data_IF_758340417165
#
_entry.id   IF_758340417165
#
_cell.length_a   1.000
_cell.length_b   1.000
_cell.length_c   1.000
_cell.angle_alpha   90.00
_cell.angle_beta   90.00
_cell.angle_gamma   90.00
#
_symmetry.space_group_name_H-M   'P 1'
#
loop_
_entity.id
_entity.type
_entity.pdbx_description
1 polymer ?
#
# COMPACT_ATOMS: atom_id res chain seq x y z
N UNK A 1 -12.93 -23.73 2.14
CA UNK A 1 -13.92 -23.73 0.62
C UNK A 1 -14.59 -22.24 1.82
N UNK A 2 -15.79 -21.49 0.61
CA UNK A 2 -16.41 -21.07 1.84
C UNK A 2 -17.98 -21.47 1.21
N UNK A 3 -18.78 -21.56 2.45
CA UNK A 3 -20.10 -22.42 2.31
C UNK A 3 -21.20 -21.79 3.02
N UNK A 4 -21.22 -20.15 3.07
CA UNK A 4 -21.70 -19.65 3.12
C UNK A 4 -22.92 -18.62 1.89
N UNK A 5 -23.36 -17.80 2.38
CA UNK A 5 -24.11 -16.43 1.71
C UNK A 5 -23.33 -15.87 1.01
N UNK A 6 -22.04 -15.65 2.13
CA UNK A 6 -21.08 -14.23 1.59
C UNK A 6 -19.94 -15.19 1.26
N UNK A 7 -18.60 -14.52 0.78
CA UNK A 7 -17.00 -15.14 0.58
C UNK A 7 -16.57 -14.17 1.74
N UNK A 8 -16.23 -14.16 3.13
CA UNK A 8 -15.45 -13.51 4.03
C UNK A 8 -13.83 -13.42 4.10
N UNK A 9 -13.23 -12.90 3.93
CA UNK A 9 -11.86 -12.76 4.41
C UNK A 9 -11.25 -11.88 5.26
N UNK A 10 -10.39 -12.12 6.14
CA UNK A 10 -9.60 -10.99 7.24
C UNK A 10 -8.34 -10.75 6.57
N UNK A 11 -8.15 -9.20 6.68
CA UNK A 11 -6.92 -9.09 6.07
C UNK A 11 -6.51 -8.04 7.24
N UNK A 12 -4.81 -8.50 7.57
CA UNK A 12 -4.24 -7.77 8.04
C UNK A 12 -2.37 -7.72 7.13
N UNK A 13 -2.06 -6.22 6.88
CA UNK A 13 -1.23 -6.01 5.64
C UNK A 13 -1.61 -5.61 4.33
N UNK A 14 -1.04 -6.11 2.93
CA UNK A 14 -1.76 -5.70 1.83
C UNK A 14 -1.82 -6.81 1.03
N UNK A 15 -2.67 -6.80 0.18
CA UNK A 15 -3.32 -7.81 -0.64
C UNK A 15 -3.93 -7.21 -1.93
N UNK A 16 -3.42 -8.39 -3.06
CA UNK A 16 -4.36 -7.59 -4.49
C UNK A 16 -4.92 -9.19 -4.43
N UNK A 17 -6.24 -8.93 -5.05
CA UNK A 17 -7.53 -9.48 -5.33
C UNK A 17 -7.96 -9.35 -6.80
N UNK A 18 -7.87 -10.71 -6.87
CA UNK A 18 -8.74 -10.84 -8.29
C UNK A 18 -10.07 -11.86 -8.04
N UNK A 19 -11.04 -11.33 -7.86
CA UNK A 19 -12.34 -12.19 -7.11
C UNK A 19 -13.01 -12.52 -8.84
N UNK A 20 -13.60 -13.98 -8.90
CA UNK A 20 -14.38 -13.93 -10.19
C UNK A 20 -16.01 -13.44 -9.97
N UNK A 21 -17.01 -12.74 -10.81
CA UNK A 21 -17.97 -12.94 -10.67
C UNK A 21 -19.09 -13.64 -10.53
N UNK A 22 -19.43 -12.95 -9.28
CA UNK A 22 -20.72 -13.89 -8.85
C UNK A 22 -21.28 -13.16 -7.74
N UNK A 23 -22.39 -12.92 -8.33
CA UNK A 23 -23.68 -11.74 -7.88
C UNK A 23 -24.09 -12.07 -6.90
N UNK A 24 -24.25 -13.50 -6.61
CA UNK A 24 -25.09 -14.46 -5.41
C UNK A 24 -24.22 -14.25 -4.16
N UNK A 25 -23.09 -14.63 -4.19
CA UNK A 25 -22.34 -14.20 -3.13
C UNK A 25 -20.88 -13.62 -2.97
N UNK A 26 -21.21 -12.06 -2.55
CA UNK A 26 -20.58 -11.43 -1.87
C UNK A 26 -19.40 -11.47 -1.64
N UNK A 27 -17.97 -10.67 -1.93
CA UNK A 27 -16.84 -11.05 -1.58
C UNK A 27 -16.21 -10.10 -0.99
N UNK A 28 -16.41 -10.08 0.40
CA UNK A 28 -15.80 -9.35 1.39
C UNK A 28 -14.56 -9.21 2.21
N UNK A 29 -13.73 -8.29 2.09
CA UNK A 29 -12.62 -7.85 2.85
C UNK A 29 -12.43 -7.15 3.83
N UNK A 30 -12.29 -7.99 5.10
CA UNK A 30 -12.28 -7.11 6.58
C UNK A 30 -11.45 -6.61 6.92
N UNK A 31 -10.73 -5.48 7.09
CA UNK A 31 -9.34 -5.08 7.42
C UNK A 31 -9.75 -4.08 8.06
N UNK A 32 -9.48 -3.63 9.30
CA UNK A 32 -8.81 -2.19 10.01
C UNK A 32 -10.10 -1.43 10.23
N UNK A 33 -11.39 -1.85 10.13
CA UNK A 33 -12.41 -0.58 10.44
C UNK A 33 -13.06 -0.81 8.91
N UNK A 34 -12.69 -1.44 8.02
CA UNK A 34 -13.06 -1.48 6.56
C UNK A 34 -13.74 -2.84 6.59
N UNK A 35 -14.92 -2.61 5.32
CA UNK A 35 -15.35 -3.85 4.97
C UNK A 35 -15.35 -3.50 3.33
N UNK A 36 -14.30 -4.19 2.36
CA UNK A 36 -14.52 -3.65 0.98
C UNK A 36 -15.09 -5.25 0.61
N UNK A 37 -16.26 -4.66 -0.14
CA UNK A 37 -17.29 -5.50 -0.59
C UNK A 37 -17.25 -5.28 -2.20
N UNK A 38 -16.92 -6.62 -2.86
CA UNK A 38 -17.22 -6.76 -4.31
C UNK A 38 -18.33 -8.12 -4.62
N UNK A 39 -18.27 -7.68 -6.23
CA UNK A 39 -19.33 -9.12 -6.53
C UNK A 39 -18.40 -9.85 -7.98
N UNK A 40 -17.16 -9.43 -8.22
CA UNK A 40 -16.43 -9.70 -9.37
C UNK A 40 -15.51 -8.59 -10.09
N UNK A 41 -14.29 -8.36 -9.27
CA UNK A 41 -13.72 -7.19 -9.29
C UNK A 41 -11.67 -7.23 -9.01
N UNK A 42 -11.23 -6.54 -10.07
CA UNK A 42 -10.14 -6.60 -9.47
C UNK A 42 -9.58 -5.53 -9.03
N UNK A 43 -8.88 -5.79 -7.48
CA UNK A 43 -8.91 -4.71 -6.67
C UNK A 43 -7.67 -4.81 -5.61
N UNK A 44 -6.64 -3.56 -4.96
CA UNK A 44 -5.58 -3.61 -4.12
C UNK A 44 -6.44 -3.47 -2.52
N UNK A 45 -6.07 -4.10 -1.60
CA UNK A 45 -6.24 -3.57 -0.16
C UNK A 45 -5.26 -3.54 0.42
N UNK A 46 -4.55 -2.40 1.45
CA UNK A 46 -3.37 -2.11 2.01
C UNK A 46 -3.61 -1.89 3.26
N UNK A 47 -3.57 -1.98 4.45
CA UNK A 47 -4.29 -2.08 5.88
C UNK A 47 -2.97 -2.56 6.61
N UNK A 48 -1.98 -1.63 6.76
CA UNK A 48 -1.39 -2.35 8.18
C UNK A 48 -1.21 -1.66 9.40
N UNK A 49 -2.10 -0.35 9.42
CA UNK A 49 -2.67 0.31 10.74
C UNK A 49 -3.78 1.02 10.32
N UNK A 50 -4.06 1.53 11.23
CA UNK A 50 -5.37 2.57 10.97
C UNK A 50 -5.28 3.51 10.21
N UNK A 51 -3.99 4.08 10.00
CA UNK A 51 -3.90 5.29 9.42
C UNK A 51 -3.17 4.74 8.15
N UNK A 52 -3.01 3.50 7.84
CA UNK A 52 -2.57 3.35 6.64
C UNK A 52 -3.59 2.32 5.86
N UNK A 53 -4.91 2.61 5.70
CA UNK A 53 -5.66 2.41 5.19
C UNK A 53 -5.94 2.65 3.11
N UNK A 54 -5.63 1.94 2.51
CA UNK A 54 -5.95 1.57 0.92
C UNK A 54 -6.79 0.75 0.45
N UNK A 55 -7.82 1.26 0.08
CA UNK A 55 -8.39 0.57 -1.25
C UNK A 55 -8.61 1.52 -2.68
N UNK A 56 -7.52 0.48 -3.76
CA UNK A 56 -7.68 1.08 -4.84
C UNK A 56 -8.27 0.16 -6.08
N UNK A 57 -9.09 0.16 -6.75
CA UNK A 57 -9.70 -0.11 -7.90
C UNK A 57 -8.97 -0.10 -9.20
N UNK A 58 -8.28 -1.46 -9.57
CA UNK A 58 -8.07 -1.61 -10.69
C UNK A 58 -9.09 -1.99 -11.69
N UNK A 59 -10.23 -3.16 -11.61
CA UNK A 59 -11.59 -3.01 -12.95
C UNK A 59 -12.36 -3.83 -11.76
N UNK A 60 -13.75 -3.16 -12.73
CA UNK A 60 -15.25 -3.68 -11.62
C UNK A 60 -15.43 -2.47 -11.04
N UNK A 61 -16.34 -2.84 -9.98
CA UNK A 61 -16.97 -2.23 -8.90
C UNK A 61 -16.55 -2.57 -7.82
N UNK A 62 -15.94 -1.73 -6.61
CA UNK A 62 -16.00 -1.75 -4.66
C UNK A 62 -16.51 -0.66 -4.26
N UNK A 63 -17.27 -1.34 -3.14
CA UNK A 63 -17.66 -0.87 -2.26
C UNK A 63 -17.06 -0.76 -1.22
N UNK A 64 -16.46 0.07 -0.28
CA UNK A 64 -15.73 -0.03 0.91
C UNK A 64 -16.90 1.22 1.82
N UNK A 65 -16.96 0.02 3.39
CA UNK A 65 -17.70 0.28 4.37
C UNK A 65 -17.03 0.75 6.00
N UNK A 66 -16.55 2.14 5.99
CA UNK A 66 -16.62 1.92 7.36
C UNK A 66 -17.31 1.60 8.30
N UNK A 67 -16.54 0.52 9.10
CA UNK A 67 -17.73 0.08 10.08
C UNK A 67 -17.74 0.56 11.24
N UNK A 68 -17.17 1.69 11.69
CA UNK A 68 -17.21 2.61 12.87
C UNK A 68 -18.36 3.58 12.52
N UNK A 69 -18.63 4.41 11.35
CA UNK A 69 -19.74 5.05 11.22
C UNK A 69 -20.63 4.88 10.49
N UNK A 70 -20.92 3.33 9.64
CA UNK A 70 -21.24 2.56 8.65
C UNK A 70 -22.05 3.65 7.19
N UNK A 71 -20.55 4.83 7.19
CA UNK A 71 -20.59 5.33 5.57
C UNK A 71 -19.94 4.10 4.89
N UNK A 72 -21.05 4.56 3.34
CA UNK A 72 -20.17 4.06 2.52
C UNK A 72 -19.85 4.50 1.10
N UNK A 73 -18.52 4.02 0.64
CA UNK A 73 -18.12 4.72 -0.48
C UNK A 73 -18.02 3.75 -2.02
N UNK A 74 -18.49 4.21 -2.80
CA UNK A 74 -17.86 3.34 -3.88
C UNK A 74 -17.30 3.69 -5.10
N UNK A 75 -16.18 2.86 -5.35
CA UNK A 75 -15.19 3.32 -6.45
C UNK A 75 -15.19 2.78 -7.62
N UNK A 76 -14.69 3.60 -8.79
CA UNK A 76 -14.61 3.66 -9.63
C UNK A 76 -13.12 3.41 -10.45
N UNK A 77 -13.05 2.28 -10.86
CA UNK A 77 -11.15 2.02 -11.77
C UNK A 77 -10.61 3.33 -11.87
N UNK A 78 -9.31 3.14 -11.49
CA UNK A 78 -8.44 4.13 -11.17
C UNK A 78 -8.50 5.47 -10.17
N UNK A 79 -9.57 4.64 -8.69
CA UNK A 79 -9.51 5.29 -7.58
C UNK A 79 -8.96 4.78 -6.42
N UNK A 80 -8.39 5.33 -5.93
CA UNK A 80 -8.17 4.77 -4.14
C UNK A 80 -8.62 5.69 -3.29
N UNK A 81 -9.28 4.94 -2.07
CA UNK A 81 -9.63 5.49 -1.11
C UNK A 81 -9.12 5.18 -0.10
N UNK A 82 -8.87 6.23 0.76
CA UNK A 82 -7.71 6.40 1.99
C UNK A 82 -8.32 7.21 3.28
N UNK A 83 -8.43 6.90 3.77
CA UNK A 83 -8.66 7.20 5.24
C UNK A 83 -7.57 8.09 6.05
N UNK A 84 -8.08 9.77 6.40
CA UNK A 84 -7.33 10.75 6.78
C UNK A 84 -7.01 10.53 8.32
N UNK A 85 -6.06 11.08 9.13
CA UNK A 85 -5.64 10.71 10.66
C UNK A 85 -7.23 11.03 11.26
N UNK A 86 -8.42 11.95 11.30
CA UNK A 86 -9.33 11.96 11.39
C UNK A 86 -10.61 11.10 11.11
N UNK A 87 -10.51 10.15 10.54
CA UNK A 87 -11.04 8.82 9.93
C UNK A 87 -11.87 9.55 8.91
N UNK A 88 -11.68 10.91 8.21
CA UNK A 88 -12.55 11.16 6.78
C UNK A 88 -12.21 9.93 5.89
N UNK A 89 -12.65 10.08 4.75
CA UNK A 89 -12.81 9.50 3.42
C UNK A 89 -12.34 10.03 2.75
N UNK A 90 -11.52 9.67 2.17
CA UNK A 90 -10.32 10.68 0.81
C UNK A 90 -10.23 9.94 -0.15
N UNK A 91 -11.19 10.13 -1.66
CA UNK A 91 -11.21 9.28 -2.92
C UNK A 91 -10.01 10.73 -3.87
N UNK A 92 -9.30 9.85 -4.59
CA UNK A 92 -8.44 10.24 -5.23
C UNK A 92 -8.45 9.29 -6.30
N UNK A 93 -8.10 10.16 -7.77
CA UNK A 93 -7.66 9.35 -8.85
C UNK A 93 -6.18 8.92 -8.78
N UNK A 94 -5.54 7.65 -9.05
CA UNK A 94 -4.70 7.37 -9.09
C UNK A 94 -3.95 6.23 -10.02
N UNK A 95 -2.68 7.29 -10.27
CA UNK A 95 -1.56 5.68 -10.84
C UNK A 95 -1.79 4.26 -10.33
N UNK A 96 -2.73 2.96 -10.92
CA UNK A 96 -2.81 1.84 -10.38
C UNK A 96 -1.51 1.26 -10.51
N UNK A 97 -0.78 1.36 -11.14
CA UNK A 97 0.53 0.50 -11.30
C UNK A 97 1.56 1.04 -9.98
N UNK A 98 1.61 2.05 -9.38
CA UNK A 98 1.68 2.43 -7.81
C UNK A 98 0.84 1.42 -7.07
N UNK A 99 0.32 0.85 -6.74
CA UNK A 99 -0.56 0.01 -5.56
C UNK A 99 -0.36 -1.52 -6.22
N UNK A 100 -0.35 -1.27 -7.76
CA UNK A 100 -0.32 -3.40 -7.97
C UNK A 100 1.25 -3.81 -8.86
N UNK A 101 2.16 -2.54 -8.96
CA UNK A 101 3.34 -3.62 -9.45
C UNK A 101 4.33 -4.31 -8.38
N UNK A 102 3.84 -4.10 -7.30
CA UNK A 102 4.25 -5.34 -6.13
C UNK A 102 4.12 -6.19 -6.26
N UNK A 103 2.79 -6.73 -6.88
CA UNK A 103 2.54 -8.00 -7.42
C UNK A 103 3.17 -8.59 -8.90
N UNK A 104 4.18 -7.64 -9.36
CA UNK A 104 5.07 -8.15 -10.85
C UNK A 104 6.45 -8.32 -10.49
N UNK A 105 6.50 -8.24 -9.00
CA UNK A 105 7.83 -8.25 -8.43
C UNK A 105 8.85 -6.81 -8.35
N UNK A 106 8.05 -5.79 -8.28
CA UNK A 106 8.35 -4.52 -8.32
C UNK A 106 8.19 -3.70 -7.54
N UNK A 107 9.29 -3.09 -6.87
CA UNK A 107 8.88 -1.41 -5.91
C UNK A 107 8.72 -0.63 -7.49
N UNK A 108 7.26 0.30 -6.87
CA UNK A 108 7.13 1.45 -7.90
C UNK A 108 6.13 2.61 -6.90
N UNK A 109 7.18 3.54 -6.99
CA UNK A 109 6.93 4.91 -6.01
C UNK A 109 7.08 5.67 -6.89
N UNK A 110 6.23 6.87 -6.97
CA UNK A 110 6.32 8.16 -8.14
C UNK A 110 5.67 9.02 -7.01
N UNK A 111 6.28 10.28 -7.22
CA UNK A 111 6.00 11.26 -6.10
C UNK A 111 5.82 11.00 -4.55
N UNK A 112 6.42 10.10 -3.91
CA UNK A 112 5.97 9.54 -2.51
C UNK A 112 6.95 9.75 -1.58
N UNK A 113 6.54 10.22 -0.15
CA UNK A 113 7.43 10.26 1.29
C UNK A 113 8.52 8.89 1.59
N UNK A 114 9.61 9.57 1.50
CA UNK A 114 10.68 8.81 1.61
C UNK A 114 10.33 7.60 2.72
N UNK A 115 9.67 8.33 4.22
CA UNK A 115 9.50 7.56 4.99
C UNK A 115 8.40 6.08 4.35
N UNK A 116 7.56 6.42 3.73
CA UNK A 116 6.52 5.09 2.78
C UNK A 116 7.65 4.25 1.74
N UNK A 117 8.24 4.87 1.42
CA UNK A 117 9.09 4.06 0.33
C UNK A 117 10.20 2.85 1.30
N UNK A 118 10.69 3.61 2.38
CA UNK A 118 11.65 3.30 3.09
C UNK A 118 10.89 1.84 4.10
N UNK A 119 9.46 2.35 4.36
CA UNK A 119 8.64 1.25 5.48
C UNK A 119 8.59 0.33 4.16
N UNK A 120 8.36 0.23 3.32
CA UNK A 120 7.65 -1.26 1.90
C UNK A 120 9.42 -2.07 2.16
N UNK A 121 10.69 -1.24 1.84
CA UNK A 121 12.11 -1.80 1.39
C UNK A 121 11.84 -2.32 3.04
N UNK A 122 11.63 -1.90 4.27
CA UNK A 122 12.31 -2.79 5.74
C UNK A 122 11.09 -3.79 5.77
N UNK A 123 9.95 -3.50 5.50
CA UNK A 123 8.98 -5.02 5.61
C UNK A 123 9.38 -5.66 4.34
N UNK A 124 10.16 -5.80 3.17
CA UNK A 124 10.17 -6.45 1.97
C UNK A 124 11.77 -7.39 2.56
N UNK A 125 12.55 -6.84 3.10
CA UNK A 125 14.13 -6.93 3.65
C UNK A 125 14.22 -7.62 5.00
N UNK A 126 12.88 -7.24 5.97
CA UNK A 126 13.08 -7.64 7.29
C UNK A 126 13.65 -6.96 8.04
N UNK A 127 14.18 -5.63 7.90
CA UNK A 127 15.29 -4.84 8.29
C UNK A 127 14.45 -3.42 9.08
N UNK A 128 15.18 -3.35 10.12
CA UNK A 128 15.15 -2.29 10.79
C UNK A 128 15.07 -0.69 9.92
N UNK A 129 14.93 0.58 10.33
CA UNK A 129 14.41 1.54 9.52
C UNK A 129 14.77 2.59 10.27
N UNK A 130 16.05 3.29 10.85
CA UNK A 130 16.41 4.87 11.10
C UNK A 130 16.63 5.85 10.70
N UNK A 131 15.91 7.13 11.04
CA UNK A 131 15.98 8.54 10.33
C UNK A 131 16.78 9.12 11.47
N UNK A 132 17.88 9.49 10.78
CA UNK A 132 18.73 10.71 11.78
C UNK A 132 17.75 12.19 12.08
N UNK A 133 16.96 12.54 11.20
CA UNK A 133 16.31 13.84 11.29
C UNK A 133 14.99 13.47 10.52
N UNK A 134 13.89 14.30 11.54
CA UNK A 134 12.55 14.06 11.24
C UNK A 134 12.37 14.44 9.70
N UNK A 135 12.85 15.77 9.67
CA UNK A 135 12.72 16.35 8.25
C UNK A 135 12.76 15.19 6.58
N UNK A 136 13.76 14.51 6.76
CA UNK A 136 13.90 13.08 5.89
C UNK A 136 12.54 12.92 5.46
N UNK A 137 12.22 12.01 6.99
CA UNK A 137 10.43 11.77 6.26
C UNK A 137 9.76 12.16 4.69
N UNK A 138 9.60 13.09 4.69
CA UNK A 138 8.97 13.98 3.89
C UNK A 138 9.20 14.22 2.67
N UNK A 139 10.58 13.89 2.55
CA UNK A 139 11.74 13.81 0.96
C UNK A 139 10.50 13.26 0.04
N UNK A 140 10.13 14.00 -1.07
CA UNK A 140 9.47 13.23 -2.19
C UNK A 140 9.91 12.79 -2.60
N UNK A 141 10.08 11.17 -3.62
CA UNK A 141 11.02 10.85 -4.84
C UNK A 141 10.32 10.00 -5.31
N UNK A 142 10.85 9.56 -6.33
CA UNK A 142 10.47 8.30 -7.66
C UNK A 142 11.46 7.44 -7.28
N UNK A 143 10.91 5.93 -7.10
CA UNK A 143 11.93 5.21 -6.81
C UNK A 143 11.41 3.78 -7.35
N UNK A 144 11.90 3.38 -8.37
CA UNK A 144 11.83 1.78 -8.63
C UNK A 144 13.04 0.68 -8.83
N UNK A 145 12.56 -0.50 -8.28
CA UNK A 145 13.42 -1.47 -8.26
C UNK A 145 12.79 -3.04 -8.34
N UNK A 146 13.49 -3.72 -8.68
CA UNK A 146 13.27 -5.15 -8.90
C UNK A 146 12.92 -5.82 -7.31
N UNK A 147 12.47 -5.97 -6.77
CA UNK A 147 12.08 -6.84 -5.32
C UNK A 147 13.24 -7.82 -5.78
N UNK A 148 13.69 -8.71 -6.13
CA UNK A 148 14.71 -9.68 -6.64
C UNK A 148 16.03 -9.30 -6.23
N UNK A 149 16.62 -7.77 -6.07
CA UNK A 149 17.54 -7.27 -6.16
C UNK A 149 18.09 -7.56 -4.52
N UNK A 150 19.23 -7.77 -4.48
CA UNK A 150 19.82 -7.32 -3.15
C UNK A 150 19.17 -6.01 -2.18
N UNK A 151 19.16 -5.86 -0.97
CA UNK A 151 19.30 -4.68 -0.51
C UNK A 151 20.34 -3.59 -0.64
N UNK A 152 21.60 -3.83 -0.29
CA UNK A 152 22.70 -3.24 -0.84
C UNK A 152 22.38 -2.42 -2.35
N UNK A 153 22.18 -3.23 -2.96
CA UNK A 153 21.53 -2.55 -4.65
C UNK A 153 20.52 -1.74 -4.58
N UNK A 154 19.48 -2.20 -4.27
CA UNK A 154 18.86 -1.15 -3.62
C UNK A 154 18.45 0.00 -2.99
N UNK A 155 19.01 -0.17 -2.32
CA UNK A 155 19.99 1.24 -1.30
C UNK A 155 20.80 2.20 -2.39
N UNK A 156 21.75 1.44 -3.10
CA UNK A 156 22.48 2.37 -3.73
C UNK A 156 21.81 2.87 -4.88
N UNK A 157 20.75 2.81 -5.19
CA UNK A 157 19.81 2.79 -6.20
C UNK A 157 18.72 4.29 -5.78
N UNK A 158 19.09 4.35 -4.58
CA UNK A 158 18.25 5.35 -3.55
C UNK A 158 19.57 6.54 -3.49
N UNK A 159 20.34 6.27 -3.28
CA UNK A 159 21.99 7.03 -2.88
C UNK A 159 22.46 7.99 -4.54
N UNK A 160 21.91 7.09 -5.95
CA UNK A 160 22.14 7.51 -7.03
C UNK A 160 20.69 8.64 -7.33
N UNK A 161 19.92 9.01 -6.51
CA UNK A 161 19.15 9.87 -6.47
C UNK A 161 19.45 11.19 -6.03
N UNK A 162 20.85 11.33 -5.40
CA UNK A 162 21.30 12.25 -4.77
C UNK A 162 20.02 13.44 -3.78
N UNK A 163 19.57 12.36 -3.60
CA UNK A 163 18.35 13.48 -2.33
C UNK A 163 19.29 13.08 -0.81
N UNK A 164 19.24 12.07 -1.00
CA UNK A 164 19.51 11.30 0.35
C UNK A 164 20.54 10.34 0.59
N UNK A 165 21.46 9.89 1.55
CA UNK A 165 21.92 8.79 1.78
C UNK A 165 21.51 8.40 2.36
N UNK A 166 21.90 6.47 2.07
CA UNK A 166 21.18 5.30 2.76
C UNK A 166 22.14 4.61 2.90
N UNK A 167 22.72 4.35 4.50
CA UNK A 167 23.71 3.68 4.99
C UNK A 167 22.47 2.27 5.94
N UNK A 168 23.29 0.78 5.54
CA UNK A 168 22.85 -0.49 6.05
C UNK A 168 24.09 -0.91 7.14
N UNK A 169 24.05 -1.13 8.17
CA UNK A 169 24.58 -1.72 9.26
C UNK A 169 23.82 -2.18 10.67
N UNK A 170 24.51 -3.32 10.62
CA UNK A 170 24.20 -3.98 12.16
C UNK A 170 22.53 -4.87 11.75
N UNK A 171 21.94 -4.80 10.48
CA UNK A 171 20.41 -4.92 10.47
C UNK A 171 19.50 -3.87 10.49
N UNK A 172 20.00 -2.47 10.35
CA UNK A 172 19.37 -1.20 10.46
C UNK A 172 19.64 -0.39 9.46
N UNK A 173 19.07 0.14 8.69
CA UNK A 173 19.30 0.62 7.59
C UNK A 173 19.16 2.54 8.22
N UNK A 174 20.49 3.00 8.10
CA UNK A 174 20.84 4.19 8.47
C UNK A 174 20.82 5.22 7.47
N UNK A 175 19.75 6.35 7.46
CA UNK A 175 19.86 7.66 6.89
C UNK A 175 20.25 9.13 6.94
N UNK A 176 21.34 9.67 6.23
CA UNK A 176 21.89 10.91 6.08
C UNK A 176 21.69 11.70 5.53
N UNK A 177 21.34 12.76 5.27
CA UNK A 177 21.08 13.90 4.37
C UNK A 177 22.06 13.93 3.56
N UNK A 178 22.16 14.02 2.14
CA UNK A 178 23.31 14.59 1.54
C UNK A 178 23.22 16.54 1.33
N UNK A 179 23.81 17.10 1.95
CA UNK A 179 24.14 18.68 1.95
C UNK A 179 24.52 19.36 0.77
#
# INVERSE_FOLDING_TARGET
AFNGKERRVELEGEACFEVAKDAEHPFIVCANGMNTMVLGTKFNVRSYSVEDRHVTLVNGKVQVTNTVNNKSVTLRPGQDLTYTETGEEKVSEVNIATYTAWTEGMFYFEDVPLEEIMGALGRWYNVNIDFERCELYHIRLNFWANKNTHLDEALELLNKLEKVQVDYQDGTVDRKSVV
#
